data_IF_187352131444
#
_entry.id   IF_187352131444
#
_cell.length_a   1.000
_cell.length_b   1.000
_cell.length_c   1.000
_cell.angle_alpha   90.00
_cell.angle_beta   90.00
_cell.angle_gamma   90.00
#
_symmetry.space_group_name_H-M   'P 1'
#
loop_
_entity.id
_entity.type
_entity.pdbx_description
1 polymer ?
#
# COMPACT_ATOMS: atom_id res chain seq x y z
N UNK A 1 11.95 47.63 28.82
CA UNK A 1 12.64 46.66 28.22
C UNK A 1 11.96 45.78 28.44
N UNK A 2 12.51 44.83 26.61
CA UNK A 2 11.54 44.11 25.89
C UNK A 2 11.16 42.44 26.66
N UNK A 3 10.12 42.39 26.45
CA UNK A 3 9.55 40.83 26.52
C UNK A 3 9.77 40.41 25.33
N UNK A 4 10.70 39.40 24.46
CA UNK A 4 10.84 38.62 23.58
C UNK A 4 11.07 37.81 23.75
N UNK A 5 10.72 36.24 22.91
CA UNK A 5 10.80 35.23 23.00
C UNK A 5 10.21 34.11 23.53
N UNK A 6 8.90 33.70 22.90
CA UNK A 6 8.35 32.37 23.02
C UNK A 6 7.54 31.77 22.16
N UNK A 7 7.48 32.39 20.79
CA UNK A 7 7.11 32.01 19.79
C UNK A 7 8.06 31.00 18.92
N UNK A 8 9.26 30.90 19.32
CA UNK A 8 9.97 29.96 18.18
C UNK A 8 10.29 28.18 18.47
N UNK A 9 9.85 27.73 19.16
CA UNK A 9 9.99 26.49 20.20
C UNK A 9 8.77 25.40 19.12
N UNK A 10 7.79 25.83 19.66
CA UNK A 10 6.52 24.75 18.64
C UNK A 10 6.59 24.99 17.02
N UNK A 11 7.06 25.62 16.54
CA UNK A 11 6.84 25.66 15.04
C UNK A 11 8.67 24.87 14.37
N UNK A 12 9.40 24.85 15.51
CA UNK A 12 10.43 24.44 14.96
C UNK A 12 10.42 22.57 15.17
N UNK A 13 10.00 22.58 16.42
CA UNK A 13 9.83 21.05 16.77
C UNK A 13 8.69 20.42 15.52
N UNK A 14 7.59 21.00 15.37
CA UNK A 14 6.87 20.44 14.09
C UNK A 14 7.90 20.61 12.72
N UNK A 15 8.30 21.41 12.36
CA UNK A 15 9.19 21.05 11.35
C UNK A 15 9.91 20.40 11.12
N UNK A 16 10.87 19.83 12.65
CA UNK A 16 12.20 18.80 12.96
C UNK A 16 11.21 17.14 12.74
N UNK A 17 10.00 17.40 13.42
CA UNK A 17 9.16 16.38 13.24
C UNK A 17 8.79 15.36 11.85
N UNK A 18 8.39 17.02 10.80
CA UNK A 18 8.13 16.22 9.59
C UNK A 18 9.24 16.16 8.42
N UNK A 19 10.26 16.73 8.63
CA UNK A 19 11.74 16.54 8.11
C UNK A 19 12.22 15.07 8.66
N UNK A 20 11.73 14.39 9.81
CA UNK A 20 12.68 12.91 10.38
C UNK A 20 11.75 12.10 9.22
N UNK A 21 10.40 12.68 9.25
CA UNK A 21 9.50 11.59 9.18
C UNK A 21 9.57 11.30 7.39
N UNK A 22 9.77 12.72 6.95
CA UNK A 22 10.48 11.97 5.53
C UNK A 22 11.91 11.47 5.21
N UNK A 23 12.42 11.45 6.30
CA UNK A 23 13.98 11.36 5.83
C UNK A 23 13.53 9.72 6.22
N UNK A 24 13.08 9.20 7.35
CA UNK A 24 12.57 7.72 7.62
C UNK A 24 11.80 7.29 6.11
N UNK A 25 10.84 7.71 5.68
CA UNK A 25 10.44 7.27 4.43
C UNK A 25 11.70 6.90 3.27
N UNK A 26 11.95 8.22 2.51
CA UNK A 26 13.12 8.31 2.28
C UNK A 26 14.14 7.00 2.10
N UNK A 27 14.85 7.22 3.70
CA UNK A 27 15.76 6.13 3.63
C UNK A 27 14.98 4.84 3.46
N UNK A 28 13.87 4.38 3.81
CA UNK A 28 13.49 3.11 3.28
C UNK A 28 13.35 3.09 1.62
N UNK A 29 12.72 3.75 1.12
CA UNK A 29 13.31 3.97 -0.58
C UNK A 29 14.14 4.09 -1.10
N UNK A 30 15.63 4.58 -0.38
CA UNK A 30 16.59 4.29 -0.33
C UNK A 30 17.52 2.76 -0.38
N UNK A 31 17.15 1.91 0.76
CA UNK A 31 17.33 1.16 1.10
C UNK A 31 16.31 0.07 0.41
N UNK A 32 15.54 0.17 -0.32
CA UNK A 32 14.73 -0.26 -1.34
C UNK A 32 15.12 -1.36 -2.31
N UNK A 33 16.23 -1.93 -1.59
CA UNK A 33 16.36 -3.34 -2.55
C UNK A 33 16.10 -4.29 -1.61
N UNK A 34 15.27 -4.19 -1.25
CA UNK A 34 14.35 -5.12 0.09
C UNK A 34 12.65 -5.51 -0.33
N UNK A 35 12.89 -7.23 -0.46
CA UNK A 35 11.74 -7.92 -0.30
C UNK A 35 10.83 -7.06 1.21
N UNK A 36 9.40 -6.97 0.88
CA UNK A 36 8.60 -6.19 2.13
C UNK A 36 7.57 -7.47 2.09
N UNK A 37 7.30 -7.51 3.24
CA UNK A 37 5.92 -8.86 3.14
C UNK A 37 5.46 -7.85 4.01
N UNK A 38 4.14 -7.48 3.47
CA UNK A 38 3.34 -6.02 4.02
C UNK A 38 1.97 -7.22 4.26
N UNK A 39 1.67 -6.65 5.30
CA UNK A 39 0.13 -7.60 5.62
C UNK A 39 -1.06 -5.85 5.49
N UNK A 40 -1.87 -5.89 4.05
CA UNK A 40 -2.60 -4.81 4.52
C UNK A 40 -3.70 -5.06 4.87
N UNK A 41 -4.69 -4.53 5.74
CA UNK A 41 -5.94 -5.18 6.00
C UNK A 41 -6.60 -3.44 6.15
N UNK A 42 -7.58 -3.73 5.05
CA UNK A 42 -8.97 -2.81 5.63
C UNK A 42 -10.31 -3.02 5.96
N UNK A 43 -10.42 -2.13 6.79
CA UNK A 43 -11.49 -2.08 7.25
C UNK A 43 -12.67 -1.11 6.91
N UNK A 44 -13.73 -1.60 6.83
CA UNK A 44 -15.20 -0.34 6.71
C UNK A 44 -16.10 -0.47 7.75
N UNK A 45 -16.50 0.43 8.83
CA UNK A 45 -17.60 0.28 9.43
C UNK A 45 -18.44 1.76 9.87
N UNK A 46 -20.14 2.01 10.13
CA UNK A 46 -21.15 2.58 10.48
C UNK A 46 -20.58 2.63 11.95
N UNK A 47 -19.33 1.74 12.98
CA UNK A 47 -19.47 1.21 13.98
C UNK A 47 -18.15 1.97 14.53
N UNK A 48 -18.57 2.31 15.84
CA UNK A 48 -17.38 2.53 16.87
C UNK A 48 -16.35 1.51 17.04
N UNK A 49 -16.74 0.47 16.41
CA UNK A 49 -15.75 -0.41 17.11
C UNK A 49 -15.39 -1.42 15.84
N UNK A 50 -14.22 -1.47 16.18
CA UNK A 50 -12.96 -2.10 15.35
C UNK A 50 -13.60 -3.87 14.64
N UNK A 51 -13.73 -4.25 14.31
CA UNK A 51 -13.57 -5.80 13.44
C UNK A 51 -12.48 -6.18 13.07
N UNK A 52 -11.99 -6.85 13.71
CA UNK A 52 -10.15 -7.43 13.19
C UNK A 52 -10.88 -8.99 12.51
N UNK A 53 -10.86 -8.90 11.55
CA UNK A 53 -11.02 -10.62 10.48
C UNK A 53 -8.95 -9.83 9.59
N UNK A 54 -8.67 -11.05 9.80
CA UNK A 54 -7.22 -11.53 9.02
C UNK A 54 -7.67 -11.35 7.50
N UNK A 55 -7.36 -10.87 6.71
CA UNK A 55 -7.29 -11.13 5.20
C UNK A 55 -5.78 -11.92 5.04
N UNK A 56 -5.55 -12.84 3.99
CA UNK A 56 -4.35 -13.00 3.54
C UNK A 56 -3.37 -12.73 3.23
N UNK A 57 -2.31 -13.21 4.26
CA UNK A 57 -1.18 -12.01 3.80
C UNK A 57 -0.99 -12.16 2.44
N UNK A 58 -0.14 -10.81 2.43
CA UNK A 58 0.21 -10.38 0.67
C UNK A 58 2.00 -10.20 0.88
N UNK A 59 2.49 -11.05 0.69
CA UNK A 59 4.08 -10.94 0.61
C UNK A 59 4.22 -10.52 -0.75
N UNK A 60 4.92 -8.93 -0.77
CA UNK A 60 5.78 -8.26 -1.88
C UNK A 60 7.27 -8.79 -1.56
N UNK A 61 7.84 -9.11 -2.98
CA UNK A 61 8.85 -9.14 -2.92
C UNK A 61 9.59 -7.99 -4.10
N UNK A 62 9.62 -7.12 -2.83
CA UNK A 62 10.23 -6.19 -4.41
C UNK A 62 11.62 -5.58 -4.53
N UNK A 63 12.39 -5.62 -5.72
CA UNK A 63 13.37 -5.45 -6.25
C UNK A 63 13.36 -4.20 -6.77
N UNK A 64 13.64 -3.23 -6.37
CA UNK A 64 13.68 -2.01 -7.25
C UNK A 64 15.40 -1.84 -7.50
N UNK A 65 15.62 -2.62 -8.68
CA UNK A 65 16.98 -1.98 -9.70
C UNK A 65 17.15 -1.11 -9.97
N UNK A 66 18.93 -0.95 -10.72
CA UNK A 66 18.65 0.71 -11.11
C UNK A 66 18.35 0.88 -12.46
N UNK A 67 17.38 0.06 -13.29
CA UNK A 67 16.77 -0.14 -14.38
C UNK A 67 14.92 0.43 -14.01
N UNK A 68 14.63 0.05 -12.13
CA UNK A 68 13.72 0.28 -11.84
C UNK A 68 12.14 -0.60 -12.54
N UNK A 69 12.77 -1.90 -12.08
CA UNK A 69 11.87 -2.65 -12.24
C UNK A 69 11.72 -3.07 -10.71
N UNK A 70 10.27 -3.66 -10.34
CA UNK A 70 9.97 -4.51 -9.25
C UNK A 70 9.62 -5.92 -9.36
N UNK A 71 9.78 -6.77 -8.58
CA UNK A 71 9.14 -7.86 -8.13
C UNK A 71 7.95 -7.71 -7.65
N UNK A 72 7.18 -8.59 -7.50
CA UNK A 72 6.06 -9.08 -6.73
C UNK A 72 5.68 -10.23 -6.59
N UNK A 73 5.41 -11.24 -5.37
CA UNK A 73 5.65 -12.53 -5.08
C UNK A 73 4.34 -12.70 -4.31
N UNK A 74 2.93 -12.72 -4.50
CA UNK A 74 1.78 -13.18 -3.74
C UNK A 74 1.97 -14.89 -3.08
N UNK A 75 1.68 -14.77 -2.10
CA UNK A 75 2.22 -16.00 -1.24
C UNK A 75 0.42 -17.28 -1.49
N UNK A 76 1.13 -18.17 -1.77
CA UNK A 76 -0.22 -19.33 -1.60
C UNK A 76 -1.34 -18.44 -0.92
N UNK A 77 -2.41 -18.97 -1.40
CA UNK A 77 -3.77 -19.01 -0.95
C UNK A 77 -5.01 -20.29 -0.74
N UNK A 78 -5.94 -20.31 -0.68
CA UNK A 78 -6.69 -21.85 -0.33
C UNK A 78 -7.19 -21.74 -2.15
N UNK A 79 -6.89 -20.45 -2.76
CA UNK A 79 -7.83 -20.69 -4.12
C UNK A 79 -6.55 -21.05 -5.00
N UNK A 80 -5.69 -20.65 -5.09
CA UNK A 80 -4.26 -20.74 -5.66
C UNK A 80 -2.89 -21.00 -4.66
N UNK A 81 -2.64 -22.56 -4.78
CA UNK A 81 -1.55 -23.08 -3.53
C UNK A 81 -0.28 -23.20 -4.45
N UNK A 82 0.25 -21.99 -5.00
CA UNK A 82 1.48 -21.69 -5.50
C UNK A 82 2.21 -20.18 -5.47
N UNK A 83 2.88 -19.90 -5.02
CA UNK A 83 3.47 -18.64 -5.38
C UNK A 83 2.79 -17.79 -7.14
N UNK A 84 2.38 -16.50 -6.58
CA UNK A 84 2.39 -15.76 -7.88
C UNK A 84 2.94 -15.00 -8.29
N UNK A 85 3.99 -14.59 -9.51
CA UNK A 85 5.13 -13.89 -9.49
C UNK A 85 4.62 -12.37 -10.75
N UNK A 86 5.10 -11.08 -10.43
CA UNK A 86 4.65 -10.46 -11.27
C UNK A 86 6.36 -9.70 -11.62
N UNK A 87 6.76 -8.75 -12.67
CA UNK A 87 7.56 -8.17 -12.77
C UNK A 87 7.09 -6.89 -13.34
N UNK A 88 6.92 -5.92 -12.36
CA UNK A 88 6.74 -4.35 -13.03
C UNK A 88 8.09 -3.37 -13.73
N UNK A 89 7.87 -2.79 -14.48
CA UNK A 89 8.65 -1.45 -15.21
C UNK A 89 7.89 -0.18 -15.97
N UNK A 90 7.95 1.10 -14.85
CA UNK A 90 7.55 2.47 -15.45
C UNK A 90 5.87 1.89 -15.77
N UNK A 91 5.28 1.05 -15.00
CA UNK A 91 3.80 1.36 -15.14
C UNK A 91 3.43 -0.13 -15.98
N UNK A 92 4.31 -0.66 -16.68
CA UNK A 92 4.35 -1.91 -17.15
C UNK A 92 4.63 -3.20 -16.31
N UNK A 93 3.78 -4.04 -16.74
CA UNK A 93 3.82 -5.59 -15.68
C UNK A 93 3.66 -6.61 -16.73
N UNK A 94 4.31 -7.70 -16.09
CA UNK A 94 4.43 -9.22 -16.64
C UNK A 94 4.00 -9.83 -15.43
N UNK A 95 3.30 -10.82 -15.57
CA UNK A 95 2.83 -11.92 -14.59
C UNK A 95 3.27 -13.15 -15.02
N UNK A 96 3.87 -13.91 -14.32
CA UNK A 96 4.25 -15.69 -14.22
C UNK A 96 2.85 -16.66 -14.53
N UNK A 97 2.52 -17.16 -15.85
CA UNK A 97 1.66 -18.00 -15.55
C UNK A 97 1.98 -19.48 -15.78
N UNK A 98 1.04 -20.50 -15.91
CA UNK A 98 1.15 -21.59 -16.24
C UNK A 98 1.79 -21.93 -18.59
N UNK A 99 1.35 -20.65 -18.74
CA UNK A 99 1.90 -20.75 -19.78
C UNK A 99 3.02 -19.69 -20.18
N UNK A 100 3.76 -19.47 -19.24
CA UNK A 100 4.91 -18.28 -19.30
C UNK A 100 4.62 -16.89 -18.81
N UNK A 101 5.54 -15.81 -19.08
CA UNK A 101 5.50 -14.70 -18.73
C UNK A 101 4.82 -13.96 -19.91
N UNK A 102 3.42 -13.00 -19.15
CA UNK A 102 2.53 -12.42 -19.84
C UNK A 102 2.57 -11.17 -19.86
N UNK A 103 2.34 -10.04 -20.18
CA UNK A 103 1.95 -8.89 -20.12
C UNK A 103 0.66 -8.52 -19.87
N UNK A 104 0.32 -7.62 -18.80
CA UNK A 104 -0.87 -7.43 -18.55
C UNK A 104 -2.06 -7.23 -19.36
N UNK A 105 -1.70 -6.86 -20.34
CA UNK A 105 -2.63 -6.48 -21.38
C UNK A 105 -3.10 -7.62 -22.51
N UNK A 106 -2.25 -8.95 -22.82
CA UNK A 106 -2.22 -10.54 -22.75
C UNK A 106 -3.07 -10.85 -21.86
N UNK A 107 -3.14 -10.42 -20.37
CA UNK A 107 -3.48 -11.65 -19.29
C UNK A 107 -4.92 -11.12 -19.56
N UNK A 108 -5.82 -9.70 -19.92
CA UNK A 108 -6.80 -9.22 -19.80
C UNK A 108 -7.70 -9.96 -21.55
N UNK A 109 -6.96 -9.68 -22.56
CA UNK A 109 -7.06 -10.16 -23.79
C UNK A 109 -7.23 -11.89 -23.88
N UNK A 110 -6.85 -12.31 -23.12
CA UNK A 110 -6.44 -13.83 -23.12
C UNK A 110 -8.24 -14.76 -22.39
N UNK A 111 -9.31 -13.81 -22.15
CA UNK A 111 -10.53 -13.84 -21.63
C UNK A 111 -11.36 -14.53 -22.63
N UNK A 112 -10.90 -15.30 -23.50
CA UNK A 112 -11.83 -16.39 -24.60
C UNK A 112 -11.37 -17.38 -24.65
N UNK A 113 -10.46 -17.94 -23.85
CA UNK A 113 -9.45 -19.60 -23.74
C UNK A 113 -10.42 -20.53 -22.68
N UNK A 114 -11.68 -20.12 -22.36
CA UNK A 114 -12.54 -20.91 -21.74
C UNK A 114 -12.02 -21.66 -20.80
N UNK A 115 -12.66 -21.92 -19.31
CA UNK A 115 -12.57 -22.48 -18.29
C UNK A 115 -11.92 -24.15 -18.67
N UNK A 116 -9.87 -23.71 -18.48
CA UNK A 116 -9.22 -25.00 -18.82
C UNK A 116 -9.05 -25.04 -17.36
N UNK A 117 -9.31 -25.73 -16.49
CA UNK A 117 -8.42 -25.87 -15.48
C UNK A 117 -7.12 -26.46 -15.55
N UNK A 118 -6.27 -25.96 -14.34
CA UNK A 118 -4.56 -25.94 -14.29
C UNK A 118 -4.19 -26.80 -13.75
N UNK A 119 -3.28 -28.09 -13.20
CA UNK A 119 -2.72 -28.71 -12.52
C UNK A 119 -1.68 -28.03 -11.49
N UNK A 120 -1.95 -27.75 -10.93
CA UNK A 120 -0.30 -26.62 -9.50
C UNK A 120 -0.34 -27.45 -8.57
N UNK A 121 0.90 -27.78 -8.59
CA UNK A 121 1.54 -28.41 -7.25
C UNK A 121 0.67 -29.86 -6.75
N UNK A 122 -0.14 -30.58 -7.83
CA UNK A 122 -1.04 -31.83 -7.86
C UNK A 122 -2.41 -31.22 -7.62
N UNK A 123 -2.76 -29.77 -7.51
CA UNK A 123 -4.14 -28.99 -7.51
C UNK A 123 -4.60 -28.68 -8.62
N UNK A 124 -5.52 -29.14 -8.62
CA UNK A 124 -6.61 -28.68 -10.07
C UNK A 124 -7.10 -26.95 -9.68
N UNK A 125 -6.93 -26.16 -10.54
CA UNK A 125 -7.18 -24.90 -9.94
C UNK A 125 -7.21 -24.24 -11.37
N UNK A 126 -9.14 -23.92 -11.45
CA UNK A 126 -9.32 -23.07 -12.87
C UNK A 126 -8.30 -21.61 -13.07
N UNK A 127 -8.30 -21.84 -14.51
CA UNK A 127 -7.60 -20.90 -14.89
C UNK A 127 -7.66 -19.55 -14.38
N UNK A 128 -8.86 -19.19 -14.80
CA UNK A 128 -9.45 -17.97 -14.27
C UNK A 128 -9.67 -17.31 -13.16
N UNK A 129 -8.96 -17.86 -11.96
CA UNK A 129 -8.55 -17.68 -10.37
C UNK A 129 -6.91 -17.69 -10.70
N UNK A 130 -6.26 -18.37 -11.33
CA UNK A 130 -5.08 -18.25 -11.53
C UNK A 130 -4.60 -16.81 -12.42
N UNK A 131 -5.41 -16.48 -13.07
CA UNK A 131 -5.19 -15.22 -13.88
C UNK A 131 -5.37 -14.23 -13.13
N UNK A 132 -7.09 -14.53 -12.74
CA UNK A 132 -6.79 -12.92 -11.41
C UNK A 132 -5.66 -13.03 -10.40
N UNK A 133 -5.35 -14.03 -9.93
CA UNK A 133 -4.20 -13.56 -8.85
C UNK A 133 -2.92 -13.19 -9.64
N UNK A 134 -2.75 -13.59 -10.99
CA UNK A 134 -1.83 -13.09 -11.90
C UNK A 134 -1.64 -11.35 -12.02
N UNK A 135 -3.12 -11.05 -12.39
CA UNK A 135 -3.41 -9.72 -12.68
C UNK A 135 -3.45 -9.12 -11.43
N UNK A 136 -3.95 -9.49 -10.34
CA UNK A 136 -3.71 -9.08 -8.82
C UNK A 136 -2.17 -8.24 -8.59
N UNK A 137 -1.12 -9.98 -9.26
CA UNK A 137 0.37 -9.53 -8.66
C UNK A 137 1.22 -8.44 -9.41
N UNK A 138 0.01 -8.18 -10.55
CA UNK A 138 0.46 -7.26 -11.83
C UNK A 138 0.08 -5.67 -11.32
N UNK A 139 -0.91 -6.15 -10.65
CA UNK A 139 -1.76 -4.32 -10.26
C UNK A 139 -1.10 -4.12 -8.48
N UNK A 140 -0.02 -4.95 -7.72
CA UNK A 140 0.05 -4.55 -6.54
C UNK A 140 1.27 -3.22 -6.88
N UNK A 141 0.92 -2.31 -6.35
CA UNK A 141 1.90 -1.23 -5.91
C UNK A 141 3.13 -1.93 -4.90
N UNK A 142 4.43 -1.72 -4.30
CA UNK A 142 5.60 -1.49 -3.64
C UNK A 142 4.17 -0.56 -2.36
N UNK A 143 4.46 -0.28 -1.26
CA UNK A 143 4.01 0.13 -0.36
C UNK A 143 5.10 1.46 0.22
N UNK A 144 6.11 0.89 0.00
CA UNK A 144 7.11 2.12 -0.13
C UNK A 144 7.21 3.42 -0.81
N UNK A 145 6.00 3.24 -2.55
CA UNK A 145 5.73 3.97 -3.37
C UNK A 145 4.52 4.69 -2.75
N UNK A 146 3.49 3.68 -2.12
CA UNK A 146 2.32 4.35 -1.03
C UNK A 146 2.55 5.47 -0.49
N UNK A 147 3.86 5.25 0.52
CA UNK A 147 4.50 5.90 1.60
C UNK A 147 5.20 7.32 0.95
N UNK A 148 5.72 7.40 -0.15
CA UNK A 148 6.27 8.17 -0.76
C UNK A 148 5.35 9.37 -1.19
N UNK A 149 4.58 8.95 -1.73
CA UNK A 149 3.27 9.42 -2.33
C UNK A 149 2.30 10.43 -1.09
N UNK A 150 2.32 9.88 -0.12
CA UNK A 150 1.79 10.27 1.29
C UNK A 150 2.87 11.06 1.81
N UNK A 151 3.23 11.12 1.99
CA UNK A 151 4.64 11.88 2.79
C UNK A 151 4.45 13.98 1.64
N UNK A 152 4.52 13.63 0.64
CA UNK A 152 4.24 14.65 -0.28
C UNK A 152 3.17 15.33 0.51
N UNK A 153 2.11 14.96 0.70
CA UNK A 153 0.98 15.84 1.32
C UNK A 153 0.29 15.88 2.17
N UNK A 154 1.41 15.73 3.03
CA UNK A 154 0.89 16.19 4.40
C UNK A 154 0.69 17.44 5.27
N UNK A 155 -0.87 17.63 5.56
CA UNK A 155 -1.12 19.22 6.18
C UNK A 155 -0.25 19.48 7.22
N UNK A 156 0.15 18.30 8.14
CA UNK A 156 0.84 18.40 9.33
C UNK A 156 1.51 17.52 9.89
N UNK A 157 2.61 17.35 10.70
CA UNK A 157 3.05 16.14 11.16
C UNK A 157 3.29 16.53 12.56
N UNK A 158 3.38 15.68 13.39
CA UNK A 158 3.39 15.76 14.92
C UNK A 158 3.94 14.43 15.74
N UNK A 159 4.65 14.58 16.47
CA UNK A 159 4.93 13.07 17.68
C UNK A 159 4.05 13.33 18.82
N UNK A 160 3.79 11.72 19.20
CA UNK A 160 2.61 11.98 20.58
C UNK A 160 3.07 10.29 20.86
N UNK A 161 3.40 10.15 21.85
CA UNK A 161 3.61 9.33 22.43
C UNK A 161 4.61 8.23 21.48
N UNK A 162 5.59 8.83 20.92
CA UNK A 162 6.77 7.76 20.46
C UNK A 162 6.23 7.38 19.06
N UNK A 163 4.84 8.07 18.58
CA UNK A 163 4.19 7.79 17.30
C UNK A 163 4.63 9.12 16.25
N UNK A 164 4.71 8.68 14.94
CA UNK A 164 4.13 10.31 14.38
C UNK A 164 2.74 10.28 13.75
N UNK A 165 2.24 11.17 14.17
CA UNK A 165 0.71 11.90 13.43
C UNK A 165 0.74 12.43 12.36
N UNK A 166 0.59 12.12 11.05
CA UNK A 166 0.51 12.97 10.21
C UNK A 166 -0.92 13.15 9.14
N UNK A 167 -1.44 14.55 9.69
CA UNK A 167 -3.02 14.80 9.09
C UNK A 167 -2.97 15.15 7.23
N UNK A 168 -3.70 14.01 6.44
CA UNK A 168 -4.16 14.30 5.18
C UNK A 168 -4.98 15.42 4.70
N UNK A 169 -4.23 16.16 3.71
CA UNK A 169 -5.15 17.25 3.12
C UNK A 169 -6.25 16.59 2.47
N UNK A 170 -7.76 17.24 2.45
CA UNK A 170 -9.25 16.89 2.08
C UNK A 170 -8.55 16.09 0.63
N UNK A 171 -8.10 16.78 -0.52
CA UNK A 171 -7.36 15.87 -1.84
C UNK A 171 -6.48 14.20 -1.55
N UNK A 172 -5.94 14.13 -1.12
CA UNK A 172 -5.51 12.93 -0.46
C UNK A 172 -6.67 11.83 0.05
N UNK A 173 -7.54 12.51 0.89
CA UNK A 173 -8.37 12.00 1.55
C UNK A 173 -9.35 11.45 0.63
N UNK A 174 -9.78 12.36 -0.36
CA UNK A 174 -10.95 11.78 -1.46
C UNK A 174 -10.08 10.99 -2.31
N UNK A 175 -8.84 11.02 -2.26
CA UNK A 175 -8.37 9.91 -4.07
C UNK A 175 -8.28 8.19 -3.22
N UNK A 176 -7.84 8.56 -1.65
CA UNK A 176 -7.81 7.54 -0.93
C UNK A 176 -8.53 6.73 -0.58
N UNK A 177 -9.71 7.46 -0.58
CA UNK A 177 -11.44 7.11 -0.11
C UNK A 177 -12.14 6.31 -1.14
N UNK A 178 -11.69 6.17 -2.85
CA UNK A 178 -11.75 5.87 -4.19
C UNK A 178 -13.41 6.43 -4.17
N UNK A 179 -14.44 7.10 -3.76
CA UNK A 179 -15.76 7.06 -4.13
C UNK A 179 -16.50 8.61 -4.20
N UNK A 180 -17.16 9.06 -4.67
CA UNK A 180 -17.55 10.15 -4.97
C UNK A 180 -18.67 10.66 -3.55
N UNK A 181 -18.84 10.06 -2.48
CA UNK A 181 -19.30 10.41 -1.05
C UNK A 181 -18.60 11.32 -0.44
N UNK A 182 -17.02 10.93 -0.63
CA UNK A 182 -16.28 11.69 -0.19
C UNK A 182 -16.01 13.34 -0.50
N UNK A 183 -16.37 13.64 -1.78
CA UNK A 183 -16.38 14.71 -2.49
C UNK A 183 -17.67 15.47 -1.87
N UNK A 184 -18.20 15.24 -1.35
CA UNK A 184 -19.74 15.64 -1.13
C UNK A 184 -19.46 15.50 0.08
N UNK A 185 -19.41 14.64 1.28
CA UNK A 185 -19.55 15.06 2.29
C UNK A 185 -19.05 16.23 3.20
N UNK A 186 -19.56 17.30 3.96
CA UNK A 186 -19.24 18.61 4.82
C UNK A 186 -18.39 18.25 5.75
N UNK A 187 -17.57 17.21 5.96
CA UNK A 187 -16.43 16.93 6.74
C UNK A 187 -15.79 15.91 6.59
N UNK A 188 -14.72 16.08 6.23
CA UNK A 188 -13.64 15.12 5.96
C UNK A 188 -12.40 15.37 6.70
N UNK A 189 -11.79 13.62 7.49
CA UNK A 189 -11.20 13.80 8.31
C UNK A 189 -10.07 12.61 7.85
N UNK A 190 -8.33 12.77 7.94
CA UNK A 190 -7.36 11.54 7.43
C UNK A 190 -6.11 11.61 8.19
N UNK A 191 -5.72 10.74 8.97
CA UNK A 191 -4.27 10.58 9.65
C UNK A 191 -3.97 9.42 9.46
N UNK A 192 -2.80 9.61 9.26
CA UNK A 192 -1.93 9.04 9.05
C UNK A 192 -1.09 8.33 10.45
N UNK A 193 -1.17 7.44 11.04
CA UNK A 193 -0.18 7.28 12.15
C UNK A 193 1.46 6.39 11.70
N UNK A 194 2.57 6.72 11.99
CA UNK A 194 3.80 5.78 11.65
C UNK A 194 4.42 5.56 12.90
N UNK A 195 4.41 4.21 13.32
CA UNK A 195 5.23 3.51 14.48
C UNK A 195 6.39 3.17 13.63
N UNK A 196 7.65 3.65 14.57
CA UNK A 196 8.82 3.37 13.86
C UNK A 196 9.78 1.95 14.77
N UNK A 197 10.35 1.15 13.98
CA UNK A 197 11.51 0.21 14.83
C UNK A 197 12.95 0.60 14.28
N UNK A 198 13.57 -0.85 14.68
CA UNK A 198 14.38 -0.49 14.60
C UNK A 198 15.36 0.50 13.74
N UNK A 199 14.67 -0.56 12.67
CA UNK A 199 15.32 0.10 10.99
C UNK A 199 14.63 0.88 10.27
N UNK A 200 13.55 1.76 10.63
CA UNK A 200 12.86 2.39 10.21
C UNK A 200 11.42 2.43 10.53
N UNK A 201 10.27 2.77 9.87
CA UNK A 201 8.93 2.47 10.02
C UNK A 201 8.99 1.04 9.93
N UNK A 202 8.67 0.85 11.18
CA UNK A 202 7.47 -0.97 11.11
C UNK A 202 6.16 -1.14 11.21
N UNK A 203 5.31 0.49 10.91
CA UNK A 203 4.00 -0.12 11.00
C UNK A 203 3.32 1.04 10.33
N UNK A 204 2.56 1.18 9.61
CA UNK A 204 1.71 2.45 9.24
C UNK A 204 0.22 2.14 9.65
N UNK A 205 -0.55 3.19 10.32
CA UNK A 205 -2.32 2.88 9.72
C UNK A 205 -2.63 4.50 9.24
N UNK A 206 -3.84 3.94 8.35
CA UNK A 206 -4.64 5.24 7.65
C UNK A 206 -5.58 5.11 8.22
N UNK A 207 -6.19 6.55 9.13
CA UNK A 207 -7.33 6.21 9.67
C UNK A 207 -8.42 7.47 8.72
N UNK A 208 -9.15 7.34 7.50
CA UNK A 208 -10.57 7.75 7.19
C UNK A 208 -11.45 8.36 8.06
N UNK A 209 -12.14 9.39 7.80
CA UNK A 209 -13.35 9.70 8.31
C UNK A 209 -14.11 10.81 7.23
N UNK A 210 -15.01 10.35 6.55
CA UNK A 210 -16.83 11.18 6.18
C UNK A 210 -17.40 11.19 7.33
N UNK A 211 -17.75 12.74 7.11
CA UNK A 211 -19.19 13.34 8.33
C UNK A 211 -20.38 13.43 7.27
N UNK A 212 -21.47 12.92 7.99
CA UNK A 212 -22.65 13.79 6.59
C UNK A 212 -23.81 14.57 8.32
N UNK A 213 -24.37 15.49 7.81
CA UNK A 213 -25.58 16.10 9.08
C UNK A 213 -26.11 14.80 9.09
N UNK A 214 -26.86 14.56 10.74
CA UNK A 214 -27.17 13.61 10.90
C UNK A 214 -29.04 14.34 11.16
N UNK A 215 -29.81 13.51 10.36
CA UNK A 215 -31.59 13.85 10.62
C UNK A 215 -31.84 13.84 11.48
N UNK A 216 -31.45 12.73 12.72
CA UNK A 216 -32.33 12.64 13.92
C UNK A 216 -31.61 13.49 14.96
N UNK A 217 -30.03 13.71 14.72
CA UNK A 217 -29.46 14.36 15.95
C UNK A 217 -29.13 15.65 15.41
N UNK A 218 -28.72 16.69 15.78
CA UNK A 218 -27.61 18.01 15.61
C UNK A 218 -26.52 17.42 15.56
N UNK A 219 -25.78 15.98 15.57
CA UNK A 219 -24.48 15.77 15.25
C UNK A 219 -24.21 15.30 13.80
N UNK A 220 -22.96 14.82 13.48
CA UNK A 220 -22.44 14.24 12.27
C UNK A 220 -22.77 12.76 12.65
N UNK A 221 -22.96 12.34 11.97
CA UNK A 221 -23.07 10.87 11.17
C UNK A 221 -21.84 10.38 10.55
N UNK A 222 -20.68 9.79 11.05
CA UNK A 222 -19.27 9.63 10.28
C UNK A 222 -19.30 8.19 10.28
N UNK A 223 -18.95 7.88 8.54
CA UNK A 223 -18.20 6.66 8.69
C UNK A 223 -16.45 6.91 8.02
N UNK A 224 -16.08 5.52 8.39
CA UNK A 224 -14.71 5.50 8.75
C UNK A 224 -14.28 4.32 7.40
N UNK A 225 -12.96 4.71 6.99
CA UNK A 225 -12.29 3.41 6.41
C UNK A 225 -11.07 3.72 7.22
N UNK A 226 -10.31 2.49 7.56
CA UNK A 226 -9.33 2.33 8.21
C UNK A 226 -8.21 0.97 7.67
N UNK A 227 -7.15 1.61 7.58
CA UNK A 227 -6.27 0.03 7.05
C UNK A 227 -4.62 0.36 7.99
N UNK A 228 -4.20 -0.83 8.06
CA UNK A 228 -3.28 -0.77 9.06
C UNK A 228 -2.11 -1.59 7.51
N UNK A 229 -1.17 -1.31 7.70
CA UNK A 229 0.01 -1.97 7.08
C UNK A 229 1.46 -2.21 7.30
N UNK A 230 1.98 -3.77 7.99
CA UNK A 230 3.22 -3.54 8.97
C UNK A 230 3.97 -4.39 8.29
N UNK A 231 5.11 -3.96 8.61
CA UNK A 231 6.53 -4.41 7.83
C UNK A 231 7.38 -5.39 8.85
N UNK A 232 7.09 -6.61 8.61
CA UNK A 232 7.81 -7.95 9.01
C UNK A 232 9.57 -8.37 8.85
N UNK A 233 9.77 -7.34 7.79
CA UNK A 233 11.08 -7.48 7.58
C UNK A 233 11.61 -6.48 6.03
N UNK A 234 13.01 -5.78 6.75
CA UNK A 234 13.96 -4.82 5.65
C UNK A 234 14.86 -5.39 5.81
N UNK A 235 15.18 -5.79 5.12
CA UNK A 235 17.25 -6.10 4.51
C UNK A 235 17.52 -6.39 3.28
N UNK A 236 18.35 -5.82 2.89
CA UNK A 236 19.31 -6.10 1.44
C UNK A 236 18.60 -7.62 0.92
N UNK A 237 18.33 -7.54 -0.73
CA UNK A 237 18.69 -9.25 -0.60
C UNK A 237 18.23 -8.81 -2.04
N UNK A 238 19.51 -9.09 -2.49
CA UNK A 238 19.63 -9.79 -4.21
C UNK A 238 18.69 -10.71 -4.93
N UNK A 239 17.06 -10.12 -4.83
CA UNK A 239 16.71 -11.39 -5.61
C UNK A 239 17.24 -11.27 -7.64
N UNK A 240 17.29 -12.44 -8.31
CA UNK A 240 17.24 -12.11 -9.62
C UNK A 240 16.32 -11.95 -10.25
N UNK A 241 16.15 -10.91 -11.11
CA UNK A 241 15.19 -10.49 -12.26
C UNK A 241 15.32 -12.03 -13.01
N UNK A 242 13.98 -12.84 -13.21
CA UNK A 242 13.65 -13.66 -14.24
C UNK A 242 14.14 -13.55 -15.55
N UNK A 243 14.90 -14.02 -16.34
CA UNK A 243 15.51 -13.65 -17.39
C UNK A 243 14.17 -13.46 -18.52
N UNK A 244 13.45 -14.06 -18.72
CA UNK A 244 12.14 -14.07 -19.52
C UNK A 244 10.93 -13.36 -19.10
N UNK A 245 10.94 -12.88 -17.81
CA UNK A 245 10.35 -11.74 -17.47
C UNK A 245 10.75 -10.44 -18.19
N UNK A 246 12.07 -10.07 -18.32
CA UNK A 246 12.75 -9.11 -18.51
C UNK A 246 12.27 -9.12 -20.19
N UNK A 247 12.76 -10.34 -20.93
CA UNK A 247 12.30 -10.25 -22.39
C UNK A 247 11.02 -10.11 -22.85
N UNK A 248 10.16 -10.33 -21.81
CA UNK A 248 8.61 -9.69 -22.30
C UNK A 248 8.12 -9.06 -21.83
N UNK A 249 8.85 -7.83 -21.07
CA UNK A 249 8.90 -6.48 -20.85
C UNK A 249 9.58 -5.46 -22.28
N UNK A 250 10.12 -6.40 -22.64
CA UNK A 250 11.21 -5.51 -24.05
C UNK A 250 10.70 -5.53 -24.99
N UNK A 251 9.50 -6.43 -25.16
CA UNK A 251 8.64 -7.11 -26.63
C UNK A 251 7.14 -6.52 -26.38
#
# INVERSE_FOLDING_TARGET
MVLLGAMGASDTARADDAAELRALITGMARTSHTWETSVRRKFSGATTAPRFDPPAATEVRGEFDAAGLTLVVLQPTRDVPVPVTALTRHGDAVALTPTGWLRRDALRAGGGEAERDVVLEGKTVRRTRFVAAALKAAAVRPVVEDLLDLVVDFKSVRREQGVFLAELPEKAIELAWGGPEAKRAPEVHGTVIFKVGETGIAEYHVVLGIGFPDARSKGVAWTMQQWSTRFSAVGATTVAVPEGAAQALDK
#
